data_IF_106602077802
#
_entry.id   IF_106602077802
#
_cell.length_a   1.000
_cell.length_b   1.000
_cell.length_c   1.000
_cell.angle_alpha   90.00
_cell.angle_beta   90.00
_cell.angle_gamma   90.00
#
_symmetry.space_group_name_H-M   'P 1'
#
loop_
_entity.id
_entity.type
_entity.pdbx_description
1 polymer ?
#
# COMPACT_ATOMS: atom_id res chain seq x y z
N UNK A 1 0.34 -12.76 -28.62
CA UNK A 1 -0.65 -12.18 -28.63
C UNK A 1 -1.03 -10.54 -28.00
N UNK A 2 -1.84 -9.49 -27.81
CA UNK A 2 -1.45 -8.16 -28.11
C UNK A 2 -2.16 -7.93 -26.87
N UNK A 3 -1.82 -6.68 -26.17
CA UNK A 3 -2.87 -6.68 -24.82
C UNK A 3 -4.35 -5.79 -25.19
N UNK A 4 -5.27 -5.97 -24.52
CA UNK A 4 -6.99 -5.65 -24.44
C UNK A 4 -6.94 -4.20 -23.78
N UNK A 5 -6.42 -2.97 -24.88
CA UNK A 5 -6.27 -1.85 -24.78
C UNK A 5 -7.65 -1.34 -23.97
N UNK A 6 -9.04 -2.29 -24.20
CA UNK A 6 -10.43 -1.79 -23.66
C UNK A 6 -10.28 -2.15 -23.00
N UNK A 7 -10.63 -3.26 -22.37
CA UNK A 7 -10.34 -3.94 -21.10
C UNK A 7 -9.50 -3.50 -20.25
N UNK A 8 -8.51 -3.04 -20.36
CA UNK A 8 -7.73 -2.71 -18.94
C UNK A 8 -8.50 -1.32 -18.92
N UNK A 9 -8.99 -0.44 -20.09
CA UNK A 9 -9.37 0.46 -19.96
C UNK A 9 -10.51 0.44 -19.12
N UNK A 10 -11.42 -0.32 -18.87
CA UNK A 10 -12.34 -0.69 -17.91
C UNK A 10 -11.97 -0.75 -16.33
N UNK A 11 -10.82 -1.47 -16.58
CA UNK A 11 -10.33 -2.30 -15.27
C UNK A 11 -9.77 -0.95 -14.83
N UNK A 12 -9.21 0.53 -15.50
CA UNK A 12 -8.42 1.55 -14.89
C UNK A 12 -9.64 2.47 -14.22
N UNK A 13 -11.10 2.39 -15.09
CA UNK A 13 -12.10 3.13 -14.29
C UNK A 13 -12.40 2.59 -13.04
N UNK A 14 -12.63 1.21 -12.79
CA UNK A 14 -13.09 1.04 -12.12
C UNK A 14 -12.29 0.61 -10.40
N UNK A 15 -11.40 0.59 -10.66
CA UNK A 15 -9.77 0.66 -10.16
C UNK A 15 -9.88 1.71 -9.23
N UNK A 16 -10.19 3.01 -10.04
CA UNK A 16 -10.11 4.11 -9.54
C UNK A 16 -11.21 4.22 -8.60
N UNK A 17 -12.36 3.88 -8.90
CA UNK A 17 -13.70 3.67 -8.64
C UNK A 17 -13.45 3.20 -6.73
N UNK A 18 -13.09 1.94 -7.10
CA UNK A 18 -12.62 1.06 -6.21
C UNK A 18 -11.26 1.89 -4.72
N UNK A 19 -10.62 2.42 -5.25
CA UNK A 19 -9.68 2.90 -3.95
C UNK A 19 -10.65 4.63 -3.46
N UNK A 20 -11.25 5.07 -4.74
CA UNK A 20 -12.25 6.24 -4.31
C UNK A 20 -12.86 5.66 -2.81
N UNK A 21 -13.48 4.78 -3.29
CA UNK A 21 -14.95 4.13 -2.23
C UNK A 21 -14.33 3.68 -1.05
N UNK A 22 -12.93 2.84 -0.90
CA UNK A 22 -12.14 2.50 -0.12
C UNK A 22 -12.03 3.65 0.84
N UNK A 23 -11.05 4.54 0.39
CA UNK A 23 -10.99 6.25 1.15
C UNK A 23 -12.01 6.79 1.66
N UNK A 24 -13.27 7.24 0.50
CA UNK A 24 -14.36 7.74 1.20
C UNK A 24 -15.39 6.98 2.21
N UNK A 25 -14.92 5.79 2.08
CA UNK A 25 -16.06 4.84 3.68
C UNK A 25 -15.17 4.91 4.78
N UNK A 26 -13.51 5.30 4.28
CA UNK A 26 -12.62 5.37 5.76
C UNK A 26 -12.55 6.63 6.03
N UNK A 27 -12.83 7.52 5.10
CA UNK A 27 -13.30 9.26 5.51
C UNK A 27 -14.51 9.06 6.35
N UNK A 28 -15.48 8.60 5.97
CA UNK A 28 -16.79 8.39 6.98
C UNK A 28 -16.63 7.63 8.59
N UNK A 29 -15.74 7.24 8.32
CA UNK A 29 -15.37 5.83 10.12
C UNK A 29 -14.30 7.33 10.38
N UNK A 30 -13.95 8.03 9.78
CA UNK A 30 -12.31 8.96 10.36
C UNK A 30 -12.96 10.03 11.19
N UNK A 31 -13.78 10.77 10.31
CA UNK A 31 -15.20 11.72 10.82
C UNK A 31 -15.70 11.34 11.58
N UNK A 32 -16.46 10.38 11.81
CA UNK A 32 -17.64 9.92 13.20
C UNK A 32 -16.04 9.19 14.13
N UNK A 33 -15.11 8.65 14.10
CA UNK A 33 -14.66 8.47 15.24
C UNK A 33 -13.40 9.59 15.96
N UNK A 34 -13.61 10.59 14.94
CA UNK A 34 -12.05 11.90 15.18
C UNK A 34 -10.85 11.47 14.75
N UNK A 35 -10.60 10.15 13.86
CA UNK A 35 -9.43 9.54 13.95
C UNK A 35 -8.81 9.66 12.53
N UNK A 36 -8.22 10.69 11.86
CA UNK A 36 -7.89 10.21 10.70
C UNK A 36 -6.54 9.70 10.40
N UNK A 37 -5.61 9.13 11.03
CA UNK A 37 -4.68 8.59 10.73
C UNK A 37 -5.74 6.84 10.55
N UNK A 38 -6.67 6.64 10.17
CA UNK A 38 -7.12 5.37 10.29
C UNK A 38 -6.60 5.55 9.03
N UNK A 39 -6.80 6.61 8.13
CA UNK A 39 -6.47 6.23 6.96
C UNK A 39 -4.69 5.69 6.70
N UNK A 40 -3.91 5.54 6.99
CA UNK A 40 -2.65 4.97 7.09
C UNK A 40 -3.05 3.53 7.22
N UNK A 41 -3.89 2.83 7.79
CA UNK A 41 -4.48 1.47 7.54
C UNK A 41 -4.69 0.73 6.33
N UNK A 42 -5.78 1.87 5.96
CA UNK A 42 -6.88 1.50 4.88
C UNK A 42 -5.94 2.03 3.18
N UNK A 43 -4.58 2.05 3.65
CA UNK A 43 -3.80 2.71 2.28
C UNK A 43 -3.49 0.75 1.73
N UNK A 44 -3.04 0.15 2.44
CA UNK A 44 -2.65 -1.14 2.61
C UNK A 44 -3.92 -2.67 1.72
N UNK A 45 -5.01 -1.46 2.43
CA UNK A 45 -6.57 -2.37 2.22
C UNK A 45 -6.90 -1.12 0.75
N UNK A 46 -6.48 -0.12 0.48
CA UNK A 46 -7.15 -0.33 -1.23
C UNK A 46 -6.18 -0.39 -2.06
N UNK A 47 -5.34 -0.71 -1.63
CA UNK A 47 -4.16 -1.45 -3.21
C UNK A 47 -4.36 -3.18 -3.03
N UNK A 48 -5.07 -3.73 -1.86
CA UNK A 48 -5.33 -4.56 -2.28
C UNK A 48 -6.64 -5.13 -2.67
N UNK A 49 -7.35 -4.04 -2.57
CA UNK A 49 -8.84 -3.97 -3.13
C UNK A 49 -8.69 -3.96 -4.50
N UNK A 50 -7.54 -2.92 -4.90
CA UNK A 50 -7.29 -2.92 -6.47
C UNK A 50 -6.76 -3.61 -7.20
N UNK A 51 -5.88 -4.62 -5.99
CA UNK A 51 -5.33 -5.90 -6.93
C UNK A 51 -6.77 -7.14 -7.28
N UNK A 52 -7.49 -7.24 -6.20
CA UNK A 52 -8.49 -7.80 -6.72
C UNK A 52 -9.08 -7.42 -7.20
N UNK A 53 -9.94 -6.50 -7.48
CA UNK A 53 -11.06 -6.03 -8.94
C UNK A 53 -9.95 -6.27 -10.07
N UNK A 54 -8.47 -5.72 -10.36
CA UNK A 54 -7.65 -6.21 -11.43
C UNK A 54 -7.71 -7.73 -11.68
N UNK A 55 -7.83 -8.65 -10.46
CA UNK A 55 -7.51 -9.65 -10.77
C UNK A 55 -8.74 -10.32 -11.85
N UNK A 56 -9.72 -9.94 -10.91
CA UNK A 56 -11.49 -10.74 -11.50
C UNK A 56 -11.55 -9.86 -12.74
N UNK A 57 -11.15 -8.62 -13.42
CA UNK A 57 -11.57 -7.95 -14.20
C UNK A 57 -10.39 -8.03 -15.57
N UNK A 58 -9.03 -8.88 -15.14
CA UNK A 58 -8.51 -9.15 -15.86
C UNK A 58 -9.02 -10.88 -16.59
N UNK A 59 -9.73 -11.31 -16.25
CA UNK A 59 -9.81 -12.69 -16.56
C UNK A 59 -10.34 -12.91 -18.37
N UNK A 60 -9.24 -13.58 -18.68
CA UNK A 60 -9.22 -14.26 -20.24
C UNK A 60 -8.64 -13.19 -21.20
N UNK A 61 -7.65 -12.02 -20.11
CA UNK A 61 -7.18 -11.28 -20.92
C UNK A 61 -5.24 -10.80 -20.81
N UNK A 62 -4.95 -11.32 -19.59
CA UNK A 62 -3.25 -11.74 -19.51
C UNK A 62 -3.36 -13.14 -18.64
N UNK A 63 -1.91 -13.47 -19.11
CA UNK A 63 -1.30 -14.47 -18.31
C UNK A 63 -2.05 -14.91 -16.45
N UNK A 64 -2.43 -16.12 -16.62
CA UNK A 64 -3.31 -16.49 -15.43
C UNK A 64 -2.55 -16.83 -14.24
N UNK A 65 -0.84 -17.22 -14.81
CA UNK A 65 -0.03 -17.46 -13.61
C UNK A 65 0.21 -15.80 -13.23
N UNK A 66 0.74 -14.82 -14.07
CA UNK A 66 0.74 -13.19 -13.87
C UNK A 66 0.25 -12.64 -13.16
N UNK A 67 -1.29 -12.81 -13.41
CA UNK A 67 -2.44 -12.39 -12.98
C UNK A 67 -2.95 -12.30 -11.19
N UNK A 68 -2.19 -14.04 -11.23
CA UNK A 68 -2.83 -14.28 -9.66
C UNK A 68 -1.51 -14.16 -8.89
N UNK A 69 -0.52 -13.94 -9.63
CA UNK A 69 0.85 -13.59 -8.96
C UNK A 69 1.03 -12.21 -8.50
N UNK A 70 0.90 -11.69 -9.45
CA UNK A 70 0.78 -9.81 -9.00
C UNK A 70 -0.32 -9.68 -8.03
N UNK A 71 -1.34 -10.17 -8.04
CA UNK A 71 -2.90 -9.72 -7.31
C UNK A 71 -2.49 -10.61 -5.36
N UNK A 72 -1.88 -11.53 -5.61
CA UNK A 72 -0.79 -12.24 -4.43
C UNK A 72 0.00 -11.26 -3.79
N UNK A 73 0.54 -11.10 -4.56
CA UNK A 73 1.62 -10.31 -3.96
C UNK A 73 1.39 -8.97 -3.56
N UNK A 74 0.14 -8.31 -4.29
CA UNK A 74 0.16 -6.62 -3.39
C UNK A 74 -0.49 -7.16 -2.42
N UNK A 75 -1.82 -7.84 -2.39
CA UNK A 75 -2.22 -8.30 -1.54
C UNK A 75 -2.09 -8.79 0.04
N UNK A 76 -1.16 -9.61 -0.24
CA UNK A 76 0.11 -10.00 0.87
C UNK A 76 0.38 -9.02 1.57
N UNK A 77 0.97 -8.06 1.10
CA UNK A 77 1.86 -7.44 1.15
C UNK A 77 1.32 -5.94 2.00
N UNK A 78 0.41 -5.51 1.42
CA UNK A 78 -0.88 -4.74 1.82
C UNK A 78 -2.09 -4.66 2.99
N UNK A 79 -2.13 -5.89 3.17
CA UNK A 79 -2.68 -6.56 4.16
C UNK A 79 -2.07 -6.90 5.26
N UNK A 80 -0.95 -7.41 5.26
CA UNK A 80 0.29 -7.26 6.07
C UNK A 80 0.79 -5.75 6.84
N UNK A 81 0.55 -4.81 5.63
CA UNK A 81 0.89 -3.56 6.73
C UNK A 81 0.11 -2.96 7.08
N UNK A 82 -1.71 -3.45 6.16
CA UNK A 82 -2.32 -2.59 7.01
C UNK A 82 -2.61 -3.67 8.68
N UNK A 83 -2.72 -4.37 8.68
CA UNK A 83 -2.60 -5.00 9.96
C UNK A 83 -1.36 -4.79 11.08
N UNK A 84 -0.18 -4.21 10.25
CA UNK A 84 0.69 -3.97 11.24
C UNK A 84 0.70 -2.63 11.78
N UNK A 85 0.26 -1.63 11.07
CA UNK A 85 -0.64 -0.26 11.24
C UNK A 85 -1.42 -0.08 12.08
N UNK A 86 -2.66 -1.55 12.20
CA UNK A 86 -3.59 -1.32 12.75
C UNK A 86 -3.79 -2.15 14.08
N UNK A 87 -2.10 -2.90 14.65
CA UNK A 87 -1.55 -2.93 15.59
C UNK A 87 -0.91 -2.10 16.62
N UNK A 88 -0.09 -1.49 15.67
CA UNK A 88 0.78 -0.25 16.15
C UNK A 88 0.19 0.39 16.69
N UNK A 89 -0.93 1.16 16.03
CA UNK A 89 -2.23 2.14 16.40
C UNK A 89 -3.23 2.02 17.62
N UNK A 90 -3.32 0.90 18.01
CA UNK A 90 -3.92 0.35 18.72
C UNK A 90 -4.12 0.79 20.35
N UNK A 91 -5.27 1.68 21.06
CA UNK A 91 -4.84 2.26 22.37
C UNK A 91 -4.64 3.91 22.04
N UNK A 92 -3.72 4.14 21.12
CA UNK A 92 -3.15 5.72 21.00
C UNK A 92 -4.78 6.56 20.42
N UNK A 93 -4.35 7.46 20.79
CA UNK A 93 -4.84 8.69 20.10
C UNK A 93 -5.09 9.51 18.78
N UNK A 94 -5.26 10.36 17.95
CA UNK A 94 -4.82 10.92 17.19
C UNK A 94 -3.47 11.18 16.44
N UNK A 95 -2.78 10.66 15.67
CA UNK A 95 -1.29 11.14 15.26
C UNK A 95 -1.35 12.39 15.46
N UNK A 96 -0.58 13.29 15.48
CA UNK A 96 0.34 14.82 15.94
C UNK A 96 0.40 14.96 14.53
N UNK A 97 0.69 13.92 13.41
CA UNK A 97 1.00 14.65 11.85
C UNK A 97 -0.50 15.02 11.36
N UNK A 98 -1.55 14.29 11.72
CA UNK A 98 -2.89 14.71 11.14
C UNK A 98 -3.41 16.05 12.14
N UNK A 99 -2.88 16.08 13.27
CA UNK A 99 -3.71 17.63 14.16
C UNK A 99 -2.83 18.30 13.14
N UNK A 100 -1.71 18.44 13.38
CA UNK A 100 -0.58 19.25 12.33
C UNK A 100 -1.23 19.96 11.11
N UNK A 101 -1.43 18.81 10.41
CA UNK A 101 -1.87 19.12 9.11
C UNK A 101 -3.51 19.60 9.18
N UNK A 102 -4.45 19.50 9.88
CA UNK A 102 -5.63 20.06 10.29
C UNK A 102 -5.93 21.67 10.72
N UNK A 103 -4.74 21.45 11.74
CA UNK A 103 -4.47 22.50 12.23
C UNK A 103 -4.27 23.88 11.13
N UNK A 104 -3.70 23.80 9.79
CA UNK A 104 -3.36 24.70 8.79
C UNK A 104 -5.00 24.74 8.29
N UNK A 105 -5.94 24.13 8.60
CA UNK A 105 -7.43 24.23 7.37
C UNK A 105 -8.11 25.42 7.63
N UNK A 106 -8.07 26.60 6.62
CA UNK A 106 -8.46 27.92 6.31
C UNK A 106 -9.95 27.95 7.03
N UNK A 107 -10.60 26.93 6.83
CA UNK A 107 -11.93 26.61 7.61
C UNK A 107 -12.67 25.37 7.95
N UNK A 108 -13.45 24.38 7.04
CA UNK A 108 -14.34 23.15 7.06
C UNK A 108 -13.01 22.43 7.34
N UNK A 109 -12.40 21.98 8.64
CA UNK A 109 -11.87 21.04 9.07
C UNK A 109 -11.81 19.81 7.98
N UNK A 110 -13.26 19.51 8.16
CA UNK A 110 -13.56 17.90 7.60
C UNK A 110 -13.08 17.92 5.50
N UNK A 111 -13.86 18.98 5.53
CA UNK A 111 -13.69 19.19 4.02
C UNK A 111 -11.88 19.24 3.50
N UNK A 112 -11.36 19.79 4.18
CA UNK A 112 -9.56 20.08 4.24
C UNK A 112 -8.91 18.54 3.89
N UNK A 113 -9.34 17.72 5.12
CA UNK A 113 -9.10 16.84 5.22
C UNK A 113 -9.74 15.60 4.32
N UNK A 114 -10.82 15.60 3.99
CA UNK A 114 -11.57 14.84 2.51
C UNK A 114 -10.53 15.33 1.20
N UNK A 115 -10.14 17.08 0.85
CA UNK A 115 -9.51 17.51 0.26
C UNK A 115 -7.89 16.86 0.16
N UNK A 116 -7.49 17.11 0.93
CA UNK A 116 -5.88 17.02 0.82
C UNK A 116 -5.65 15.83 1.58
N UNK A 117 -5.81 14.89 2.25
CA UNK A 117 -5.74 13.51 2.65
C UNK A 117 -6.40 12.62 1.58
N UNK A 118 -7.80 12.65 1.75
CA UNK A 118 -8.53 11.38 1.15
C UNK A 118 -8.65 10.90 -0.37
N UNK A 119 -8.88 12.26 -0.86
CA UNK A 119 -8.58 12.08 -2.30
C UNK A 119 -7.26 12.67 -3.08
N UNK A 120 -6.29 13.12 -2.43
CA UNK A 120 -5.00 13.18 -2.72
C UNK A 120 -4.70 11.45 -2.67
N UNK A 121 -4.69 10.79 -1.40
CA UNK A 121 -3.97 9.28 -1.08
C UNK A 121 -4.95 8.66 -2.22
N UNK A 122 -6.27 8.71 -2.18
CA UNK A 122 -7.04 7.96 -3.55
C UNK A 122 -6.63 8.33 -4.97
N UNK A 123 -6.42 9.24 -5.35
CA UNK A 123 -5.42 9.14 -6.41
C UNK A 123 -4.05 8.68 -6.43
N UNK A 124 -3.27 8.97 -5.59
CA UNK A 124 -1.82 7.99 -5.25
C UNK A 124 -2.52 6.80 -5.34
N UNK A 125 -3.31 6.30 -4.79
CA UNK A 125 -3.11 4.76 -4.71
C UNK A 125 -3.04 3.93 -5.86
N UNK A 126 -4.23 4.83 -6.96
CA UNK A 126 -4.21 4.69 -8.19
C UNK A 126 -3.54 5.14 -9.30
N UNK A 127 -2.67 5.70 -9.07
CA UNK A 127 -1.06 5.72 -9.76
C UNK A 127 -0.19 4.84 -9.36
N UNK A 128 -0.05 4.35 -8.32
CA UNK A 128 1.02 3.84 -7.60
C UNK A 128 0.77 2.63 -8.36
N UNK A 129 -0.67 1.84 -8.39
CA UNK A 129 -0.70 0.50 -8.71
C UNK A 129 -1.11 0.22 -9.66
N UNK A 130 -0.26 1.38 -11.10
CA UNK A 130 -0.60 1.22 -12.09
C UNK A 130 0.44 -0.59 -12.55
N UNK A 131 1.27 -0.68 -12.01
CA UNK A 131 1.92 -1.47 -12.58
C UNK A 131 1.36 -2.85 -12.41
N UNK A 132 1.07 -2.81 -10.98
CA UNK A 132 0.09 -4.25 -10.66
C UNK A 132 -1.22 -4.18 -12.04
N UNK A 133 -1.99 -3.20 -12.13
CA UNK A 133 -2.87 -3.17 -13.17
C UNK A 133 -2.20 -3.63 -14.89
N UNK A 134 -1.20 -2.98 -15.39
CA UNK A 134 -0.53 -3.60 -16.47
C UNK A 134 -0.13 -4.92 -16.42
N UNK A 135 0.20 -5.41 -15.48
CA UNK A 135 0.94 -6.66 -15.25
C UNK A 135 -0.34 -7.34 -15.80
N UNK A 136 -1.49 -7.51 -14.96
CA UNK A 136 -2.19 -8.51 -15.02
C UNK A 136 -3.05 -8.21 -16.08
N UNK A 137 -2.98 -7.54 -17.03
CA UNK A 137 -3.47 -7.70 -18.88
C UNK A 137 -1.90 -7.73 -19.83
N UNK A 138 -0.78 -8.20 -19.28
CA UNK A 138 0.29 -8.65 -20.17
C UNK A 138 0.26 -10.09 -20.41
N UNK A 139 -0.08 -9.91 -21.67
CA UNK A 139 -0.05 -11.10 -22.57
C UNK A 139 1.25 -11.95 -22.65
N UNK A 140 1.09 -13.73 -22.33
CA UNK A 140 2.76 -14.36 -22.44
C UNK A 140 2.57 -15.39 -21.26
N UNK A 141 3.36 -15.95 -21.34
CA UNK A 141 4.07 -16.73 -20.45
C UNK A 141 5.13 -16.57 -19.55
N UNK A 142 4.99 -16.18 -17.68
CA UNK A 142 6.13 -15.68 -17.10
C UNK A 142 7.87 -16.08 -17.43
N UNK A 143 7.94 -14.72 -17.66
CA UNK A 143 9.55 -14.51 -18.06
C UNK A 143 10.50 -14.75 -16.81
N UNK A 144 11.56 -13.87 -17.27
CA UNK A 144 12.60 -13.96 -16.27
C UNK A 144 12.35 -12.80 -15.52
N UNK A 145 12.12 -11.80 -16.02
CA UNK A 145 11.46 -10.45 -15.20
C UNK A 145 10.34 -10.63 -14.27
N UNK A 146 9.78 -12.07 -14.56
CA UNK A 146 8.46 -12.18 -13.46
C UNK A 146 9.20 -12.53 -12.27
N UNK A 147 9.65 -13.03 -12.23
CA UNK A 147 10.58 -14.03 -11.48
C UNK A 147 11.60 -13.17 -10.84
N UNK A 148 12.24 -12.65 -11.38
CA UNK A 148 13.21 -11.18 -10.96
C UNK A 148 12.55 -10.72 -9.48
N UNK A 149 11.45 -9.91 -10.59
CA UNK A 149 10.30 -9.23 -9.57
C UNK A 149 9.64 -9.51 -8.61
N UNK A 150 9.49 -11.39 -8.11
CA UNK A 150 9.51 -11.67 -7.22
C UNK A 150 10.08 -11.91 -6.37
N UNK A 151 11.30 -12.01 -6.71
CA UNK A 151 12.86 -12.07 -5.66
C UNK A 151 12.83 -10.74 -5.23
N UNK A 152 13.09 -9.40 -6.03
CA UNK A 152 13.05 -8.44 -5.39
C UNK A 152 11.98 -7.80 -4.25
N UNK A 153 10.51 -8.37 -4.67
CA UNK A 153 9.42 -7.91 -3.89
C UNK A 153 9.53 -9.18 -2.79
N UNK A 154 9.88 -10.11 -2.39
CA UNK A 154 9.81 -10.70 -1.29
C UNK A 154 11.24 -10.27 -0.76
N UNK A 155 12.08 -9.75 -0.58
CA UNK A 155 13.62 -8.92 -0.31
C UNK A 155 12.76 -7.95 0.41
N UNK A 156 12.17 -6.99 -0.44
CA UNK A 156 11.25 -5.42 0.14
C UNK A 156 10.43 -6.26 1.13
N UNK A 157 9.70 -7.44 0.85
CA UNK A 157 8.75 -7.98 2.62
C UNK A 157 9.54 -8.24 3.21
N UNK A 158 10.55 -8.87 3.42
CA UNK A 158 11.26 -9.48 4.09
C UNK A 158 12.44 -8.02 5.03
N UNK A 159 12.61 -7.24 4.57
CA UNK A 159 13.25 -5.88 5.03
C UNK A 159 12.11 -5.20 5.83
N UNK A 160 10.71 -4.79 5.09
CA UNK A 160 10.13 -4.15 5.83
C UNK A 160 9.66 -4.78 6.82
N UNK A 161 9.10 -6.28 7.20
CA UNK A 161 8.96 -7.08 7.75
C UNK A 161 9.99 -7.02 8.95
N UNK A 162 11.17 -7.34 8.97
CA UNK A 162 12.07 -7.13 9.90
C UNK A 162 12.12 -6.19 10.55
N UNK A 163 12.31 -4.93 9.36
CA UNK A 163 12.74 -3.90 10.23
C UNK A 163 11.52 -3.27 10.85
N UNK A 164 10.19 -3.66 10.37
CA UNK A 164 9.22 -2.81 11.51
C UNK A 164 9.28 -3.93 13.04
N UNK A 165 9.33 -5.43 12.46
CA UNK A 165 9.47 -6.48 14.10
C UNK A 165 10.75 -6.08 14.79
N UNK A 166 12.17 -5.58 13.86
CA UNK A 166 13.01 -5.16 15.51
C UNK A 166 12.30 -3.84 15.98
N UNK A 167 11.68 -2.91 15.65
CA UNK A 167 11.61 -1.42 15.87
C UNK A 167 10.53 -1.81 16.92
N UNK A 168 9.33 -2.25 16.74
CA UNK A 168 8.02 -2.85 17.94
C UNK A 168 9.12 -3.70 18.69
N UNK A 169 9.85 -4.48 18.90
CA UNK A 169 10.60 -5.03 19.99
C UNK A 169 11.43 -3.87 20.73
N UNK A 170 12.23 -3.06 19.88
CA UNK A 170 13.28 -2.38 20.30
C UNK A 170 11.91 -1.49 21.57
N UNK A 171 11.06 -1.07 20.85
CA UNK A 171 10.00 -0.13 21.38
C UNK A 171 9.52 -0.48 22.63
N UNK A 172 9.12 -1.88 22.72
CA UNK A 172 8.56 -2.69 23.83
C UNK A 172 9.42 -2.19 25.42
N UNK A 173 10.83 -2.32 25.39
CA UNK A 173 11.36 -2.62 26.53
C UNK A 173 11.79 -0.73 26.66
N UNK A 174 11.51 -0.43 28.31
CA UNK A 174 11.20 1.04 28.72
C UNK A 174 12.48 1.64 29.00
N UNK A 175 13.70 0.27 29.23
CA UNK A 175 15.07 1.03 29.07
C UNK A 175 15.34 1.50 27.35
N UNK A 176 14.71 1.23 26.78
CA UNK A 176 14.98 1.99 25.36
C UNK A 176 14.43 2.96 25.19
N UNK A 177 13.32 3.95 25.98
CA UNK A 177 13.02 4.89 26.02
C UNK A 177 13.94 6.02 25.85
N UNK A 178 13.56 7.38 24.77
CA UNK A 178 14.57 7.95 24.17
C UNK A 178 15.72 7.70 23.71
N UNK A 179 16.30 6.58 23.37
CA UNK A 179 17.58 6.12 22.71
C UNK A 179 16.99 6.06 21.47
N UNK A 180 18.27 5.54 20.58
CA UNK A 180 18.28 5.19 18.35
C UNK A 180 18.28 4.27 18.92
N UNK A 181 17.78 3.14 17.58
CA UNK A 181 17.56 2.35 17.50
C UNK A 181 18.73 2.17 16.44
N UNK A 182 19.73 1.30 16.77
CA UNK A 182 21.22 1.40 15.75
C UNK A 182 21.39 -0.23 15.93
N UNK A 183 21.01 -0.62 15.45
CA UNK A 183 20.90 -2.42 15.53
C UNK A 183 19.75 -3.35 14.45
N UNK A 184 20.67 -4.10 14.18
CA UNK A 184 20.23 -4.64 13.14
C UNK A 184 20.08 -4.49 11.58
N UNK A 185 18.47 -4.27 10.94
CA UNK A 185 18.98 -3.21 9.79
C UNK A 185 18.86 -1.80 9.64
N UNK A 186 18.62 -1.26 11.26
CA UNK A 186 18.80 0.13 12.04
C UNK A 186 19.72 0.26 12.02
N UNK A 187 20.94 -0.09 11.98
CA UNK A 187 21.90 -0.01 12.11
C UNK A 187 22.84 0.29 10.25
N UNK A 188 22.13 0.00 9.70
CA UNK A 188 22.39 0.07 8.04
C UNK A 188 21.77 1.36 7.77
N UNK A 189 20.53 1.44 7.96
CA UNK A 189 19.32 2.95 7.29
C UNK A 189 18.56 3.37 8.18
N UNK A 190 18.60 4.41 8.38
CA UNK A 190 17.50 4.91 9.09
C UNK A 190 15.74 4.44 8.67
N UNK A 191 15.57 3.94 7.84
CA UNK A 191 14.21 3.42 7.75
C UNK A 191 14.23 2.11 6.78
N UNK A 192 14.67 0.84 7.39
CA UNK A 192 15.10 -0.15 6.70
C UNK A 192 13.63 -0.72 5.74
N UNK A 193 12.19 -0.14 6.46
CA UNK A 193 11.33 -0.69 6.35
C UNK A 193 10.88 0.29 4.98
N UNK A 194 10.77 1.37 4.68
CA UNK A 194 10.67 2.10 3.77
C UNK A 194 11.97 1.49 2.34
N UNK A 195 12.90 1.18 2.54
CA UNK A 195 13.46 0.14 1.37
C UNK A 195 12.84 -0.76 1.16
N UNK A 196 12.32 -1.84 2.36
CA UNK A 196 11.51 -2.73 2.05
C UNK A 196 10.35 -2.33 1.16
N UNK A 197 9.30 -1.34 1.30
CA UNK A 197 8.18 -0.74 0.72
C UNK A 197 8.69 -0.44 -1.10
N UNK A 198 10.10 0.21 -0.82
CA UNK A 198 10.63 0.34 -2.35
C UNK A 198 10.50 -0.45 -3.12
N UNK A 199 11.52 -1.53 -2.60
CA UNK A 199 11.94 -3.04 -2.86
C UNK A 199 10.13 -3.60 -3.48
N UNK A 200 9.04 -3.56 -2.86
CA UNK A 200 8.28 -4.11 -2.98
C UNK A 200 7.08 -3.96 -4.32
N UNK A 201 7.45 -2.55 -4.58
CA UNK A 201 6.64 -1.96 -5.47
C UNK A 201 7.77 -2.34 -6.67
N UNK A 202 9.02 -1.60 -6.85
CA UNK A 202 9.99 -2.14 -7.74
C UNK A 202 9.90 -3.80 -8.44
N UNK A 203 9.60 -4.29 -7.56
CA UNK A 203 9.19 -6.08 -7.60
C UNK A 203 8.01 -6.22 -8.25
N UNK A 204 7.21 -5.58 -7.85
CA UNK A 204 5.65 -4.96 -8.84
C UNK A 204 5.73 -4.58 -9.79
N UNK A 205 6.58 -3.22 -10.28
CA UNK A 205 6.80 -3.45 -11.26
C UNK A 205 7.68 -3.79 -12.85
N UNK A 206 8.22 -5.03 -11.82
CA UNK A 206 9.47 -6.01 -13.12
C UNK A 206 8.21 -6.89 -13.56
N UNK A 207 7.08 -6.86 -13.18
CA UNK A 207 6.45 -8.14 -13.86
C UNK A 207 5.16 -7.57 -14.95
N UNK A 208 5.35 -5.87 -14.87
CA UNK A 208 4.70 -5.44 -16.08
C UNK A 208 5.60 -5.42 -16.98
N UNK A 209 6.58 -5.67 -16.80
CA UNK A 209 7.25 -5.45 -18.17
C UNK A 209 7.88 -6.54 -18.62
#
# INVERSE_FOLDING_TARGET
MITDWGALGVNLGATAATAAAVLLVTFAIAVRRGLHRIVDIAWGVAFSAVAVVTWLLSDGHGDDGRRLLVAAATAIWGLRLAAHIARRSRGHGEDPRYTALLDKAPGNRTLYALRNVYLGQGALVWLISLPVQSASYSPGPLGVLDYCGIAVWALGLGFEALGDYQLARFKQDPANRGKIMDRGLWGWTRHPNYFGDSLVWWGLYLLAC
#
